data_IF_529034703624
#
_entry.id   IF_529034703624
#
_cell.length_a   1.000
_cell.length_b   1.000
_cell.length_c   1.000
_cell.angle_alpha   90.00
_cell.angle_beta   90.00
_cell.angle_gamma   90.00
#
_symmetry.space_group_name_H-M   'P 1'
#
loop_
_entity.id
_entity.type
_entity.pdbx_description
1 polymer ?
#
# COMPACT_ATOMS: atom_id res chain seq x y z
N UNK A 1 -2.28 -9.33 -75.54
CA UNK A 1 -1.71 -8.54 -75.42
C UNK A 1 -1.98 -7.29 -74.86
N UNK A 2 -1.70 -6.71 -73.89
CA UNK A 2 -1.56 -5.48 -72.96
C UNK A 2 -0.56 -4.58 -73.34
N UNK A 3 -1.00 -3.29 -74.38
CA UNK A 3 -0.24 -2.74 -74.82
C UNK A 3 -0.09 -1.74 -73.39
N UNK A 4 1.16 -1.22 -72.93
CA UNK A 4 1.39 -0.37 -72.13
C UNK A 4 1.48 0.74 -72.90
N UNK A 5 0.22 1.40 -72.54
CA UNK A 5 0.00 3.07 -72.81
C UNK A 5 1.46 3.56 -71.65
N UNK A 6 2.40 4.16 -72.50
CA UNK A 6 3.20 4.68 -72.11
C UNK A 6 2.62 6.69 -72.18
N UNK A 7 2.17 6.86 -70.62
CA UNK A 7 1.94 8.34 -70.87
C UNK A 7 3.05 9.30 -69.97
N UNK A 8 3.84 10.47 -70.84
CA UNK A 8 4.48 11.35 -71.18
C UNK A 8 4.26 12.52 -70.59
N UNK A 9 4.22 13.02 -69.53
CA UNK A 9 4.19 13.95 -68.09
C UNK A 9 5.32 14.92 -68.16
N UNK A 10 4.74 16.57 -68.14
CA UNK A 10 6.03 17.19 -68.02
C UNK A 10 6.44 17.11 -66.54
N UNK A 11 7.38 18.08 -66.62
CA UNK A 11 8.41 17.68 -64.59
C UNK A 11 7.15 18.23 -63.91
N UNK A 12 6.46 19.21 -64.27
CA UNK A 12 5.44 19.65 -63.28
C UNK A 12 4.34 19.13 -63.13
N UNK A 13 3.89 18.26 -63.76
CA UNK A 13 2.75 17.03 -63.60
C UNK A 13 3.21 16.07 -62.93
N UNK A 14 4.41 15.73 -63.02
CA UNK A 14 5.38 14.66 -62.44
C UNK A 14 5.09 14.79 -60.71
N UNK A 15 5.84 16.40 -60.92
CA UNK A 15 5.93 16.57 -59.40
C UNK A 15 4.52 16.45 -58.44
N UNK A 16 3.29 17.34 -59.20
CA UNK A 16 1.83 17.32 -58.71
C UNK A 16 1.37 15.80 -58.15
N UNK A 17 1.56 15.08 -59.21
CA UNK A 17 1.61 13.56 -59.09
C UNK A 17 1.81 12.80 -57.69
N UNK A 18 3.12 12.99 -57.72
CA UNK A 18 4.19 12.72 -55.96
C UNK A 18 3.58 13.30 -55.55
N UNK A 19 3.35 14.83 -55.38
CA UNK A 19 3.08 15.01 -54.29
C UNK A 19 1.37 14.55 -54.04
N UNK A 20 0.68 14.44 -55.06
CA UNK A 20 -0.45 13.60 -54.76
C UNK A 20 -0.75 12.27 -53.93
N UNK A 21 0.73 11.83 -54.78
CA UNK A 21 0.91 10.20 -54.14
C UNK A 21 1.29 10.01 -52.22
N UNK A 22 2.00 11.14 -52.04
CA UNK A 22 2.78 11.24 -51.19
C UNK A 22 1.36 11.71 -50.09
N UNK A 23 0.90 12.65 -50.33
CA UNK A 23 -0.51 12.80 -49.92
C UNK A 23 -1.61 11.84 -49.45
N UNK A 24 -1.88 10.86 -50.49
CA UNK A 24 -2.48 9.82 -50.08
C UNK A 24 -2.36 8.74 -49.36
N UNK A 25 -0.76 8.37 -49.50
CA UNK A 25 -0.22 7.53 -48.86
C UNK A 25 -0.01 8.12 -47.42
N UNK A 26 -0.28 8.99 -46.70
CA UNK A 26 -0.26 9.77 -45.43
C UNK A 26 -1.51 9.80 -44.84
N UNK A 27 -3.01 9.56 -45.98
CA UNK A 27 -4.04 9.48 -45.40
C UNK A 27 -4.50 7.98 -45.27
N UNK A 28 -3.84 7.10 -46.03
CA UNK A 28 -4.01 5.43 -45.59
C UNK A 28 -3.61 5.25 -44.47
N UNK A 29 -2.01 5.80 -43.90
CA UNK A 29 -1.59 5.69 -43.12
C UNK A 29 -2.01 6.28 -41.98
N UNK A 30 -2.52 7.69 -41.52
CA UNK A 30 -3.14 8.06 -40.71
C UNK A 30 -4.75 7.25 -40.34
N UNK A 31 -5.24 7.10 -41.39
CA UNK A 31 -6.53 5.95 -41.06
C UNK A 31 -6.06 4.56 -40.95
N UNK A 32 -4.95 3.83 -41.42
CA UNK A 32 -4.56 2.54 -40.54
C UNK A 32 -4.11 2.59 -39.17
N UNK A 33 -3.61 3.70 -38.64
CA UNK A 33 -2.72 3.85 -37.31
C UNK A 33 -4.78 4.25 -36.54
N UNK A 34 -5.33 5.01 -36.88
CA UNK A 34 -6.68 5.34 -36.18
C UNK A 34 -7.26 4.05 -36.05
N UNK A 35 -7.90 3.04 -37.09
CA UNK A 35 -8.43 1.73 -37.47
C UNK A 35 -7.86 0.51 -36.14
N UNK A 36 -6.29 0.71 -35.85
CA UNK A 36 -5.52 0.15 -34.99
C UNK A 36 -6.05 0.24 -33.44
N UNK A 37 -5.98 1.52 -33.72
CA UNK A 37 -6.09 2.13 -32.31
C UNK A 37 -7.26 2.08 -31.72
N UNK A 38 -8.43 2.14 -32.53
CA UNK A 38 -9.74 1.70 -31.86
C UNK A 38 -9.83 -0.06 -32.02
N UNK A 39 -9.34 -0.75 -32.79
CA UNK A 39 -9.13 -2.58 -32.77
C UNK A 39 -8.60 -2.63 -31.40
N UNK A 40 -7.48 -1.95 -30.64
CA UNK A 40 -6.62 -1.68 -29.77
C UNK A 40 -7.60 -1.55 -28.38
N UNK A 41 -8.35 -0.89 -28.29
CA UNK A 41 -9.64 -0.26 -27.19
C UNK A 41 -10.40 -1.47 -27.28
N UNK A 42 -11.32 -2.02 -28.23
CA UNK A 42 -11.90 -2.67 -28.41
C UNK A 42 -11.00 -4.09 -27.85
N UNK A 43 -10.40 -4.67 -28.03
CA UNK A 43 -9.56 -5.59 -27.39
C UNK A 43 -9.31 -5.54 -25.77
N UNK A 44 -8.49 -4.25 -25.70
CA UNK A 44 -8.92 -3.98 -24.14
C UNK A 44 -10.16 -3.99 -23.41
N UNK A 45 -10.98 -3.74 -24.12
CA UNK A 45 -12.86 -3.46 -23.35
C UNK A 45 -12.72 -5.02 -23.14
N UNK A 46 -12.88 -5.87 -24.49
CA UNK A 46 -12.96 -7.25 -23.89
C UNK A 46 -12.57 -8.16 -23.41
N UNK A 47 -10.93 -7.85 -23.37
CA UNK A 47 -10.24 -8.21 -22.18
C UNK A 47 -10.54 -8.10 -20.35
N UNK A 48 -10.68 -6.96 -20.77
CA UNK A 48 -11.38 -6.67 -18.52
C UNK A 48 -13.14 -7.02 -18.94
N UNK A 49 -13.74 -6.94 -19.50
CA UNK A 49 -15.07 -7.64 -19.71
C UNK A 49 -15.23 -9.10 -19.24
N UNK A 50 -13.97 -10.21 -19.77
CA UNK A 50 -13.92 -10.98 -19.76
C UNK A 50 -13.24 -11.82 -18.04
N UNK A 51 -12.16 -10.63 -17.90
CA UNK A 51 -10.93 -11.36 -16.81
C UNK A 51 -11.79 -10.70 -15.57
N UNK A 52 -12.44 -9.66 -15.42
CA UNK A 52 -13.24 -8.51 -14.36
C UNK A 52 -13.90 -10.03 -13.38
N UNK A 53 -14.95 -10.45 -14.26
CA UNK A 53 -15.79 -11.38 -13.64
C UNK A 53 -14.93 -12.62 -12.84
N UNK A 54 -13.84 -13.06 -13.10
CA UNK A 54 -13.14 -14.45 -12.85
C UNK A 54 -12.59 -13.74 -11.45
N UNK A 55 -11.60 -12.27 -11.18
CA UNK A 55 -10.94 -12.01 -10.45
C UNK A 55 -12.43 -11.90 -9.57
N UNK A 56 -13.50 -11.36 -9.73
CA UNK A 56 -14.39 -10.93 -8.72
C UNK A 56 -14.73 -12.38 -8.10
N UNK A 57 -15.15 -13.33 -8.66
CA UNK A 57 -15.54 -14.60 -8.29
C UNK A 57 -14.18 -15.15 -6.74
N UNK A 58 -13.29 -14.79 -7.73
CA UNK A 58 -11.69 -15.61 -6.87
C UNK A 58 -11.60 -14.27 -5.52
N UNK A 59 -11.98 -13.26 -5.82
CA UNK A 59 -11.75 -12.55 -4.57
C UNK A 59 -12.80 -12.45 -3.52
N UNK A 60 -14.05 -13.11 -4.31
CA UNK A 60 -15.16 -13.09 -2.74
C UNK A 60 -14.73 -14.47 -2.42
N UNK A 61 -14.38 -15.67 -2.58
CA UNK A 61 -14.24 -16.78 -2.36
C UNK A 61 -13.03 -16.93 -1.37
N UNK A 62 -11.99 -15.86 -1.52
CA UNK A 62 -11.23 -15.79 -0.39
C UNK A 62 -11.79 -15.18 0.54
N UNK A 63 -12.64 -14.11 0.69
CA UNK A 63 -12.81 -13.33 1.79
C UNK A 63 -14.14 -14.41 2.30
N UNK A 64 -14.49 -15.61 1.93
CA UNK A 64 -15.74 -16.37 2.31
C UNK A 64 -14.63 -17.21 3.25
N UNK A 65 -13.76 -17.84 2.77
CA UNK A 65 -12.73 -18.76 3.29
C UNK A 65 -11.73 -18.54 4.53
N UNK A 66 -11.54 -16.61 3.97
CA UNK A 66 -10.85 -16.40 5.54
C UNK A 66 -11.59 -16.11 6.39
N UNK A 67 -13.32 -15.57 6.24
CA UNK A 67 -13.80 -15.34 7.39
C UNK A 67 -14.03 -17.29 7.87
N UNK A 68 -14.37 -18.11 7.41
CA UNK A 68 -14.25 -19.03 8.21
C UNK A 68 -13.52 -19.72 8.85
N UNK A 69 -12.23 -19.78 8.50
CA UNK A 69 -10.82 -19.77 8.95
C UNK A 69 -10.61 -19.14 10.39
N UNK A 70 -11.03 -17.58 10.23
CA UNK A 70 -11.02 -17.10 11.41
C UNK A 70 -11.89 -17.56 12.46
N UNK A 71 -13.22 -17.46 12.19
CA UNK A 71 -14.26 -17.88 13.39
C UNK A 71 -13.85 -19.28 13.68
N UNK A 72 -12.89 -20.18 13.29
CA UNK A 72 -13.04 -21.74 13.45
C UNK A 72 -11.75 -21.51 14.50
N UNK A 73 -10.57 -20.31 14.32
CA UNK A 73 -9.05 -20.27 14.77
C UNK A 73 -9.66 -19.51 16.51
N UNK A 74 -10.81 -18.32 16.18
CA UNK A 74 -11.38 -17.63 17.41
C UNK A 74 -11.80 -18.76 18.32
N UNK A 75 -12.66 -20.19 18.12
CA UNK A 75 -13.36 -20.97 18.89
C UNK A 75 -12.01 -21.79 19.53
N UNK A 76 -10.88 -21.75 18.56
CA UNK A 76 -9.52 -22.27 19.54
C UNK A 76 -8.95 -21.78 20.42
N UNK A 77 -8.97 -19.95 19.95
CA UNK A 77 -8.21 -19.16 20.95
C UNK A 77 -9.11 -19.01 22.14
N UNK A 78 -10.71 -19.03 22.17
CA UNK A 78 -11.00 -19.27 23.57
C UNK A 78 -11.13 -20.51 24.39
N UNK A 79 -11.08 -21.45 23.90
CA UNK A 79 -10.94 -22.95 24.24
C UNK A 79 -9.61 -23.22 25.41
N UNK A 80 -8.42 -22.53 24.18
CA UNK A 80 -7.06 -21.73 24.91
C UNK A 80 -7.57 -21.07 26.08
N UNK A 81 -7.84 -20.13 26.56
CA UNK A 81 -8.21 -19.08 27.76
C UNK A 81 -8.71 -19.77 28.46
N UNK A 82 -9.52 -21.07 27.99
CA UNK A 82 -10.34 -21.63 29.12
C UNK A 82 -9.79 -22.70 29.70
N UNK A 83 -8.91 -23.90 28.84
CA UNK A 83 -8.00 -24.47 29.30
C UNK A 83 -6.89 -24.06 30.09
N UNK A 84 -6.13 -23.07 30.29
CA UNK A 84 -4.83 -22.86 30.47
C UNK A 84 -5.04 -21.24 31.41
N UNK A 85 -6.39 -21.24 31.92
CA UNK A 85 -6.60 -19.65 32.74
C UNK A 85 -6.08 -18.75 32.34
N UNK A 86 -5.54 -18.54 31.45
CA UNK A 86 -4.74 -17.16 30.83
C UNK A 86 -5.51 -16.91 30.00
N UNK A 87 -6.10 -15.66 30.04
CA UNK A 87 -6.43 -14.53 28.60
C UNK A 87 -5.33 -13.70 28.18
N UNK A 88 -4.51 -14.32 27.06
CA UNK A 88 -3.24 -13.23 26.75
C UNK A 88 -4.16 -12.27 25.49
N UNK A 89 -4.30 -10.75 25.71
CA UNK A 89 -4.09 -9.82 24.83
C UNK A 89 -3.37 -9.85 23.60
N UNK A 90 -2.46 -10.86 22.81
CA UNK A 90 -2.01 -11.09 21.66
C UNK A 90 -2.69 -10.45 20.55
N UNK A 91 -2.04 -9.69 19.44
CA UNK A 91 -1.85 -9.33 18.45
C UNK A 91 -1.73 -10.21 17.29
N UNK A 92 -1.13 -11.67 17.91
CA UNK A 92 -1.13 -12.59 16.60
C UNK A 92 -0.55 -13.85 17.68
N UNK A 93 -1.69 -14.97 17.15
CA UNK A 93 -1.52 -16.46 17.44
C UNK A 93 -0.80 -17.39 16.57
N UNK A 94 -0.28 -18.00 16.79
CA UNK A 94 0.71 -19.32 16.02
C UNK A 94 0.19 -20.88 16.30
N UNK A 95 -0.64 -21.20 15.59
CA UNK A 95 -0.87 -22.42 15.85
C UNK A 95 -0.12 -23.85 15.19
N UNK A 96 0.63 -24.37 15.50
CA UNK A 96 1.76 -25.38 14.34
C UNK A 96 0.76 -26.88 15.24
N UNK A 97 0.29 -27.98 14.59
CA UNK A 97 -0.25 -28.82 14.41
C UNK A 97 0.80 -30.00 15.00
N UNK A 98 0.15 -30.82 15.70
CA UNK A 98 1.08 -32.02 16.52
C UNK A 98 2.48 -32.63 15.66
N UNK A 99 2.28 -32.85 14.50
CA UNK A 99 3.65 -33.72 13.57
C UNK A 99 4.77 -32.45 13.73
N UNK A 100 4.00 -31.05 13.54
CA UNK A 100 5.25 -29.86 13.80
C UNK A 100 5.52 -29.30 11.87
N UNK A 101 4.92 -29.91 11.23
CA UNK A 101 4.77 -29.55 10.30
C UNK A 101 4.09 -28.60 9.32
N UNK A 102 3.63 -28.08 9.76
CA UNK A 102 2.20 -27.14 9.69
C UNK A 102 2.27 -26.50 10.54
N UNK A 103 1.87 -24.95 10.03
CA UNK A 103 1.57 -23.86 10.93
C UNK A 103 0.59 -22.78 10.57
N UNK A 104 -0.49 -22.05 11.07
CA UNK A 104 -1.30 -20.93 10.68
C UNK A 104 -0.90 -20.01 12.19
N UNK A 105 -0.83 -19.08 11.78
CA UNK A 105 -0.90 -17.39 12.12
C UNK A 105 -1.83 -16.55 12.22
N UNK A 106 -2.87 -16.36 12.36
CA UNK A 106 -3.70 -15.69 12.81
C UNK A 106 -3.53 -14.35 13.82
N UNK A 107 -4.07 -12.94 12.84
CA UNK A 107 -3.70 -12.45 13.92
C UNK A 107 -4.54 -10.56 13.28
N UNK A 108 -4.20 -9.31 13.59
CA UNK A 108 -4.26 -8.46 13.10
C UNK A 108 -4.00 -6.97 13.09
N UNK A 109 -3.82 -6.35 12.15
CA UNK A 109 -2.54 -5.30 12.16
C UNK A 109 -3.51 -3.80 12.87
N UNK A 110 -2.21 -3.42 13.43
CA UNK A 110 -2.74 -2.14 14.46
C UNK A 110 -2.05 -1.43 13.78
N UNK A 111 -3.12 0.11 13.53
CA UNK A 111 -2.43 1.34 13.02
C UNK A 111 -2.65 2.26 14.34
N UNK A 112 -1.43 3.13 14.15
CA UNK A 112 -1.15 4.37 15.21
C UNK A 112 -2.32 5.09 14.74
N UNK A 113 -3.25 5.44 16.03
CA UNK A 113 -4.27 6.50 16.06
C UNK A 113 -4.44 7.58 17.30
N UNK A 114 -4.86 8.45 16.90
CA UNK A 114 -4.63 9.59 18.04
C UNK A 114 -6.08 10.47 18.20
N UNK A 115 -6.49 10.35 19.23
CA UNK A 115 -7.76 11.51 19.74
C UNK A 115 -7.21 12.84 19.22
N UNK A 116 -8.03 14.17 19.07
CA UNK A 116 -8.42 15.26 18.82
C UNK A 116 -6.94 16.07 18.85
N UNK A 117 -7.01 15.79 20.85
CA UNK A 117 -6.01 16.07 21.61
C UNK A 117 -4.94 16.07 21.33
N UNK A 118 -4.29 15.36 20.51
CA UNK A 118 -3.11 15.04 19.91
C UNK A 118 -2.59 16.79 19.12
N UNK A 119 -3.39 17.25 18.99
CA UNK A 119 -2.69 18.64 18.04
C UNK A 119 -2.39 19.75 19.09
N UNK A 120 -3.36 19.82 20.07
CA UNK A 120 -2.89 20.57 21.32
C UNK A 120 -1.43 20.53 22.03
N UNK A 121 -1.16 18.96 22.57
CA UNK A 121 0.52 18.34 22.42
C UNK A 121 1.19 19.12 21.20
N UNK A 122 1.25 18.46 20.40
CA UNK A 122 1.78 19.22 19.03
C UNK A 122 2.10 20.46 18.96
N UNK A 123 1.11 21.67 19.44
CA UNK A 123 1.02 22.25 19.53
C UNK A 123 1.87 23.59 20.29
N UNK A 124 1.96 22.71 21.46
CA UNK A 124 2.72 22.83 22.68
C UNK A 124 4.13 22.60 22.39
N UNK A 125 4.41 21.79 21.69
CA UNK A 125 5.81 21.03 21.74
C UNK A 125 6.24 22.05 20.25
N UNK A 126 5.29 22.39 19.29
CA UNK A 126 6.24 23.59 18.54
C UNK A 126 6.39 24.43 19.05
N UNK A 127 5.44 25.42 20.05
CA UNK A 127 5.74 26.08 20.53
C UNK A 127 6.80 26.69 21.27
N UNK A 128 7.34 25.65 22.02
CA UNK A 128 8.52 25.31 22.52
C UNK A 128 9.60 25.51 21.93
N UNK A 129 10.04 24.36 20.47
CA UNK A 129 10.68 24.39 20.03
C UNK A 129 11.10 25.47 18.98
N UNK A 130 10.17 26.16 18.19
CA UNK A 130 10.15 27.73 17.78
C UNK A 130 11.12 28.52 18.97
N UNK A 131 10.75 28.83 20.10
CA UNK A 131 11.58 29.72 21.55
C UNK A 131 12.85 29.45 21.29
N UNK A 132 13.22 28.43 20.74
CA UNK A 132 14.34 27.73 20.88
C UNK A 132 15.38 28.21 19.71
N UNK A 133 14.99 28.37 18.41
CA UNK A 133 15.34 28.97 17.53
C UNK A 133 15.68 30.26 17.48
N UNK A 134 17.35 30.44 18.08
CA UNK A 134 18.05 31.46 17.98
C UNK A 134 19.09 31.43 17.45
N UNK A 135 20.19 30.33 16.73
CA UNK A 135 21.20 30.00 16.77
C UNK A 135 21.08 29.02 15.44
N UNK A 136 22.48 28.97 14.78
CA UNK A 136 22.20 27.48 13.92
C UNK A 136 22.11 26.33 13.80
N UNK A 137 22.78 26.20 15.26
CA UNK A 137 22.59 24.85 16.22
C UNK A 137 21.38 24.39 16.49
N UNK A 138 20.73 25.77 17.42
CA UNK A 138 19.45 25.12 17.22
C UNK A 138 18.29 24.59 16.92
N UNK A 139 18.68 25.44 15.20
CA UNK A 139 17.79 25.76 14.19
C UNK A 139 17.81 23.91 13.76
N UNK A 140 19.25 23.07 13.92
CA UNK A 140 19.37 21.65 13.96
C UNK A 140 18.34 20.69 14.35
N UNK A 141 18.47 20.90 15.96
CA UNK A 141 17.36 20.51 16.91
C UNK A 141 15.85 20.75 16.54
N UNK A 142 15.53 22.04 16.28
CA UNK A 142 14.13 22.58 15.40
C UNK A 142 13.68 21.49 14.59
N UNK A 143 14.60 21.50 13.69
CA UNK A 143 14.03 20.47 12.59
C UNK A 143 13.91 18.96 13.02
N UNK A 144 14.89 18.62 13.44
CA UNK A 144 14.80 16.88 14.17
C UNK A 144 13.36 16.98 14.89
N UNK A 145 12.77 17.91 15.95
CA UNK A 145 11.49 17.38 16.25
C UNK A 145 10.91 17.48 15.88
N UNK A 146 10.33 18.93 14.53
CA UNK A 146 9.10 19.11 13.72
C UNK A 146 9.51 17.47 12.53
N UNK A 147 10.63 16.64 12.23
CA UNK A 147 10.95 15.63 11.61
C UNK A 147 10.11 14.53 12.49
N UNK A 148 9.82 14.33 13.69
CA UNK A 148 9.04 13.30 14.34
C UNK A 148 7.55 13.73 14.79
N UNK A 149 7.49 14.92 15.03
CA UNK A 149 5.58 15.39 14.60
C UNK A 149 5.47 15.21 12.92
N UNK A 150 6.11 15.13 12.35
CA UNK A 150 5.63 15.00 10.83
C UNK A 150 4.43 13.46 10.66
N UNK A 151 3.45 14.05 10.20
CA UNK A 151 2.52 13.15 9.57
C UNK A 151 2.57 12.11 8.66
N UNK A 152 2.60 10.77 8.80
CA UNK A 152 2.61 10.19 7.69
C UNK A 152 1.57 9.98 6.80
N UNK A 153 1.44 9.23 5.92
CA UNK A 153 0.64 9.21 4.96
C UNK A 153 -0.90 8.71 5.01
N UNK A 154 -0.96 8.52 6.24
CA UNK A 154 -2.27 8.05 7.27
C UNK A 154 -2.97 9.05 7.78
N UNK A 155 -2.27 10.56 7.79
CA UNK A 155 -1.98 11.64 8.33
C UNK A 155 -1.75 11.52 9.78
N UNK A 156 -1.22 10.63 10.62
CA UNK A 156 -0.95 9.92 12.07
C UNK A 156 0.32 10.28 12.07
N UNK A 157 1.02 10.59 13.76
CA UNK A 157 1.80 10.51 14.00
C UNK A 157 2.23 9.04 14.31
N UNK A 158 3.72 8.63 14.17
CA UNK A 158 4.08 7.08 14.58
C UNK A 158 4.56 7.51 16.05
N UNK A 159 4.05 6.33 16.07
CA UNK A 159 4.08 6.39 17.59
C UNK A 159 5.71 5.87 18.29
N UNK A 160 6.22 5.06 17.35
CA UNK A 160 7.77 5.40 17.92
C UNK A 160 8.66 6.49 17.80
N UNK A 161 8.13 7.56 17.15
CA UNK A 161 9.05 9.03 16.91
C UNK A 161 8.21 9.39 18.21
N UNK A 162 6.99 9.31 19.18
CA UNK A 162 6.61 10.14 19.82
C UNK A 162 7.57 9.50 21.24
N UNK A 163 8.11 8.26 21.31
CA UNK A 163 8.56 7.72 22.07
C UNK A 163 10.31 8.39 22.06
N UNK A 164 10.57 8.58 21.01
CA UNK A 164 11.88 9.51 20.57
C UNK A 164 11.88 11.00 21.18
N UNK A 165 10.82 11.75 20.79
CA UNK A 165 10.36 12.80 21.08
C UNK A 165 10.36 12.87 22.64
N UNK A 166 9.43 11.82 23.55
CA UNK A 166 9.52 11.43 24.84
C UNK A 166 11.41 11.77 25.31
N UNK A 167 12.35 10.97 25.12
CA UNK A 167 13.42 10.83 25.59
C UNK A 167 13.83 12.32 25.28
N UNK A 168 14.08 13.08 24.10
CA UNK A 168 14.56 14.40 23.96
C UNK A 168 13.52 15.26 24.81
N UNK A 169 12.41 14.82 25.59
CA UNK A 169 11.89 16.00 26.55
C UNK A 169 12.74 15.87 27.83
N UNK A 170 13.13 14.63 28.01
CA UNK A 170 12.97 14.29 29.11
C UNK A 170 14.80 15.05 29.59
N UNK A 171 15.39 14.35 28.27
CA UNK A 171 17.16 15.11 28.34
C UNK A 171 16.69 16.97 28.28
N UNK A 172 15.92 17.34 27.70
CA UNK A 172 16.22 19.22 28.00
C UNK A 172 15.58 19.94 29.36
N UNK A 173 15.32 18.89 30.44
CA UNK A 173 14.63 19.11 31.43
C UNK A 173 13.76 20.76 31.32
N UNK A 174 12.53 20.39 30.46
CA UNK A 174 11.94 21.64 29.82
C UNK A 174 10.63 20.80 30.22
N UNK A 175 9.63 21.73 30.60
CA UNK A 175 8.48 21.47 31.39
C UNK A 175 7.52 21.31 30.76
N UNK A 176 7.48 22.18 29.55
CA UNK A 176 6.56 22.90 28.61
C UNK A 176 6.63 21.92 28.00
N UNK A 177 7.28 21.84 27.46
CA UNK A 177 8.44 20.27 25.90
C UNK A 177 7.81 18.92 26.59
N UNK A 178 7.80 18.57 27.94
CA UNK A 178 7.10 17.42 28.70
C UNK A 178 5.74 17.55 28.37
N UNK A 179 5.08 18.37 29.06
CA UNK A 179 3.57 18.30 29.17
C UNK A 179 3.58 18.20 27.51
N UNK A 180 3.71 18.90 26.48
CA UNK A 180 3.23 18.51 25.16
C UNK A 180 3.37 17.25 24.70
N UNK A 181 4.30 16.35 25.03
CA UNK A 181 4.48 15.36 24.26
C UNK A 181 3.37 14.12 25.41
N UNK A 182 3.59 14.14 26.58
CA UNK A 182 2.60 13.93 27.68
C UNK A 182 0.92 14.05 27.09
N UNK A 183 0.70 15.53 26.40
CA UNK A 183 -0.80 15.36 25.89
C UNK A 183 -0.92 14.29 24.74
N UNK A 184 0.56 14.29 23.53
CA UNK A 184 0.81 13.35 22.42
C UNK A 184 0.43 12.01 22.96
N UNK A 185 0.86 11.69 23.98
CA UNK A 185 1.11 9.85 24.77
C UNK A 185 -0.51 9.73 25.41
N UNK A 186 -1.15 11.05 26.15
CA UNK A 186 -2.27 10.20 26.27
C UNK A 186 -3.50 9.84 25.57
N UNK A 187 -3.38 11.44 24.11
CA UNK A 187 -4.30 11.05 23.07
C UNK A 187 -3.65 9.61 22.46
N UNK A 188 -2.83 8.99 22.55
CA UNK A 188 -2.67 8.09 21.75
C UNK A 188 -3.91 6.78 21.84
N UNK A 189 -4.22 6.31 20.51
CA UNK A 189 -5.38 5.28 20.53
C UNK A 189 -5.57 4.47 19.45
N UNK A 190 -4.28 3.46 19.61
CA UNK A 190 -4.21 2.36 18.27
C UNK A 190 -5.68 1.40 17.95
N UNK A 191 -5.81 1.65 16.67
CA UNK A 191 -6.89 1.18 16.28
C UNK A 191 -6.55 -0.43 15.47
N UNK A 192 -7.53 -1.12 15.51
CA UNK A 192 -7.55 -2.71 14.71
C UNK A 192 -8.03 -2.09 13.15
N UNK A 193 -6.80 -2.74 12.61
CA UNK A 193 -7.65 -2.44 10.86
C UNK A 193 -7.88 -4.11 10.20
N UNK A 194 -7.06 -4.79 9.70
CA UNK A 194 -7.25 -5.87 8.58
C UNK A 194 -6.71 -6.77 9.79
N UNK A 195 -7.94 -8.30 9.42
CA UNK A 195 -7.48 -9.65 10.22
C UNK A 195 -6.48 -10.08 8.91
N UNK A 196 -5.50 -10.43 9.66
CA UNK A 196 -4.74 -11.64 8.40
C UNK A 196 -4.60 -13.10 8.78
N UNK A 197 -4.18 -14.16 7.91
CA UNK A 197 -4.30 -15.49 8.50
C UNK A 197 -2.58 -15.47 6.99
N UNK A 198 -1.40 -16.26 7.78
CA UNK A 198 -0.58 -16.84 7.30
C UNK A 198 -0.68 -18.11 7.26
N UNK A 199 -0.57 -19.06 6.18
CA UNK A 199 -0.09 -20.83 6.42
C UNK A 199 1.37 -21.05 5.59
N UNK A 200 2.16 -21.73 6.57
CA UNK A 200 3.36 -21.99 6.69
C UNK A 200 3.23 -23.61 6.33
N UNK A 201 3.87 -24.32 5.83
CA UNK A 201 4.59 -25.94 6.04
C UNK A 201 6.02 -25.98 6.09
N UNK A 202 6.48 -27.39 6.32
CA UNK A 202 7.69 -27.49 6.10
C UNK A 202 8.11 -28.04 4.98
N UNK A 203 9.34 -28.16 4.23
CA UNK A 203 9.61 -28.67 3.08
C UNK A 203 10.60 -29.98 3.57
N UNK A 204 11.07 -30.66 2.52
CA UNK A 204 11.78 -31.73 2.55
C UNK A 204 12.96 -31.61 3.24
N UNK A 205 13.67 -30.52 3.34
CA UNK A 205 14.62 -30.09 3.89
C UNK A 205 14.79 -29.65 5.74
N UNK A 206 12.82 -29.57 5.68
CA UNK A 206 12.40 -29.21 7.05
C UNK A 206 12.46 -27.74 7.01
N UNK A 207 12.62 -26.92 5.99
CA UNK A 207 12.78 -25.30 6.05
C UNK A 207 11.14 -24.76 5.86
N UNK A 208 10.42 -23.38 7.32
CA UNK A 208 9.47 -23.01 6.79
C UNK A 208 8.85 -22.45 5.29
N UNK A 209 8.21 -22.93 4.71
CA UNK A 209 7.23 -22.16 3.14
C UNK A 209 6.32 -22.08 3.51
N UNK A 210 6.31 -20.25 3.32
CA UNK A 210 5.09 -19.79 3.02
C UNK A 210 3.57 -20.45 1.95
N UNK A 211 2.24 -20.66 2.31
CA UNK A 211 1.30 -20.87 1.20
C UNK A 211 0.67 -19.77 0.88
N UNK A 212 1.33 -19.13 -0.52
CA UNK A 212 0.90 -18.11 -1.31
C UNK A 212 -0.38 -17.57 -1.41
N UNK A 213 -1.33 -17.06 -0.61
CA UNK A 213 -1.84 -16.41 -0.39
C UNK A 213 -2.74 -14.81 -1.20
N UNK A 214 -2.04 -14.47 -2.00
CA UNK A 214 -1.99 -13.03 -2.48
C UNK A 214 -1.88 -13.61 -4.28
N UNK A 215 -2.21 -12.88 -5.28
CA UNK A 215 -2.22 -13.02 -6.55
C UNK A 215 -1.01 -12.31 -6.96
N UNK A 216 0.16 -11.46 -5.77
CA UNK A 216 1.25 -11.31 -6.24
C UNK A 216 2.11 -11.86 -6.08
N UNK A 217 2.35 -13.23 -4.55
CA UNK A 217 2.85 -14.23 -4.25
C UNK A 217 2.72 -15.53 -5.10
N UNK A 218 2.23 -15.94 -6.10
CA UNK A 218 1.89 -16.83 -6.73
C UNK A 218 2.97 -16.60 -8.32
#
# INVERSE_FOLDING_TARGET
>A
MDEKRSVEMSADELAQFKAWQAAEEKKREAQRVKEAREAYCELVDDVIELSFPILMEMSNGIMEKKKNILEEFQKAIAMKAEVYGVSSDQFSHTFTNSAGDKRIIVGYYMRDDYRDTVNEGIAKVQKYIESLAKDDDSKALVNAVLRLLARDQNGTIKASRVLQLRKMAEDSDNTEFLDGVRIIEESYQPQRTANYIRAQYKDDDGKWQSVPLSMTDC
#
